data_IF_994794783814
#
_entry.id   IF_994794783814
#
_cell.length_a   1.000
_cell.length_b   1.000
_cell.length_c   1.000
_cell.angle_alpha   90.00
_cell.angle_beta   90.00
_cell.angle_gamma   90.00
#
_symmetry.space_group_name_H-M   'P 1'
#
loop_
_entity.id
_entity.type
_entity.pdbx_description
1 polymer ?
#
# COMPACT_ATOMS: atom_id res chain seq x y z
N UNK A 1 -14.45 6.32 16.49
CA UNK A 1 -13.16 6.94 15.66
C UNK A 1 -13.36 7.59 13.90
N UNK A 2 -13.69 8.82 13.93
CA UNK A 2 -13.91 9.41 12.91
C UNK A 2 -13.30 9.39 12.00
N UNK A 3 -13.51 8.39 10.66
CA UNK A 3 -12.67 8.29 9.55
C UNK A 3 -11.79 9.22 8.77
N UNK A 4 -11.44 10.73 9.52
CA UNK A 4 -10.99 11.94 9.50
C UNK A 4 -9.62 12.42 8.72
N UNK A 5 -8.80 11.17 9.34
CA UNK A 5 -7.45 11.72 8.98
C UNK A 5 -6.92 10.94 7.41
N UNK A 6 -7.62 10.07 6.61
CA UNK A 6 -7.35 10.00 5.52
C UNK A 6 -8.75 9.26 4.29
N UNK A 7 -8.68 9.78 3.25
CA UNK A 7 -9.80 10.43 2.16
C UNK A 7 -9.93 8.61 1.58
N UNK A 8 -9.59 8.18 2.08
CA UNK A 8 -9.42 6.07 0.72
C UNK A 8 -9.50 4.92 1.99
N UNK A 9 -10.59 4.24 1.95
CA UNK A 9 -10.61 2.75 2.84
C UNK A 9 -9.37 1.89 2.05
N UNK A 10 -9.12 1.82 0.84
CA UNK A 10 -8.27 1.06 0.31
C UNK A 10 -7.31 1.33 -0.62
N UNK A 11 -6.58 0.96 -0.73
CA UNK A 11 -5.23 1.79 -1.59
C UNK A 11 -4.51 0.04 -2.16
N UNK A 12 -4.20 -0.39 -3.37
CA UNK A 12 -3.20 -0.91 -3.96
C UNK A 12 -2.59 -0.61 -4.75
N UNK A 13 -1.43 -0.87 -4.58
CA UNK A 13 0.01 -0.38 -5.28
C UNK A 13 0.93 -1.62 -5.77
N UNK A 14 0.87 -1.56 -7.27
CA UNK A 14 2.46 -2.49 -7.62
C UNK A 14 3.13 -2.38 -8.02
N UNK A 15 4.44 -2.52 -7.35
CA UNK A 15 5.89 -1.97 -8.09
C UNK A 15 6.71 -3.24 -8.34
N UNK A 16 7.07 -2.83 -9.61
CA UNK A 16 7.94 -3.40 -10.51
C UNK A 16 9.46 -3.04 -9.70
N UNK A 17 10.36 -3.83 -9.62
CA UNK A 17 11.89 -3.34 -9.48
C UNK A 17 12.84 -3.74 -10.61
N UNK A 18 13.64 -3.27 -10.66
CA UNK A 18 14.84 -3.14 -11.79
C UNK A 18 15.13 -4.51 -12.25
N UNK A 19 15.10 -5.20 -11.49
CA UNK A 19 15.47 -6.59 -11.30
C UNK A 19 14.15 -7.67 -11.69
N UNK A 20 13.06 -7.15 -11.99
CA UNK A 20 11.96 -7.38 -12.12
C UNK A 20 10.91 -8.41 -11.33
N UNK A 21 11.19 -8.19 -9.99
CA UNK A 21 10.51 -8.36 -8.92
C UNK A 21 9.13 -7.56 -8.82
N UNK A 22 8.16 -8.15 -7.85
CA UNK A 22 6.72 -7.50 -8.07
C UNK A 22 6.50 -7.66 -6.58
N UNK A 23 6.27 -6.21 -6.58
CA UNK A 23 5.76 -5.94 -4.58
C UNK A 23 4.54 -5.19 -4.87
N UNK A 24 3.61 -6.35 -4.17
CA UNK A 24 2.23 -5.66 -4.32
C UNK A 24 2.01 -5.34 -2.65
N UNK A 25 1.51 -4.42 -2.70
CA UNK A 25 0.40 -3.66 -0.90
C UNK A 25 -0.49 -3.52 -0.96
N UNK A 26 -1.20 -3.86 -0.22
CA UNK A 26 -2.70 -3.62 -0.39
C UNK A 26 -2.85 -3.38 1.07
N UNK A 27 -3.19 -1.94 1.20
CA UNK A 27 -3.61 -1.43 2.57
C UNK A 27 -4.95 -1.02 2.85
N UNK A 28 -6.12 -1.56 3.76
CA UNK A 28 -7.56 -1.21 4.11
C UNK A 28 -7.30 -0.19 5.71
N UNK A 29 -7.23 0.80 5.23
CA UNK A 29 -7.31 1.50 6.17
C UNK A 29 -8.09 1.36 7.39
N UNK A 30 -7.60 1.76 8.56
CA UNK A 30 -8.44 1.33 9.58
C UNK A 30 -8.85 -0.21 9.92
N UNK A 31 -8.10 -0.94 9.00
CA UNK A 31 -8.38 -2.83 9.07
C UNK A 31 -6.90 -3.56 9.24
N UNK A 32 -6.27 -3.33 8.01
CA UNK A 32 -5.18 -4.31 7.38
C UNK A 32 -4.20 -3.52 6.58
N UNK A 33 -2.80 -3.93 7.03
CA UNK A 33 -2.02 -3.85 6.13
C UNK A 33 -1.50 -5.22 5.91
N UNK A 34 -1.29 -5.26 4.36
CA UNK A 34 -0.80 -6.43 3.61
C UNK A 34 0.50 -6.33 2.31
N UNK A 35 1.65 -6.69 2.49
CA UNK A 35 2.61 -6.84 1.70
C UNK A 35 2.85 -8.17 1.12
N UNK A 36 3.22 -8.48 -0.10
CA UNK A 36 3.12 -9.41 -0.83
C UNK A 36 4.88 -9.42 -2.14
N UNK A 37 5.84 -10.14 -1.30
CA UNK A 37 6.61 -9.90 -2.34
C UNK A 37 6.38 -11.36 -3.19
N UNK A 38 6.66 -11.03 -4.71
CA UNK A 38 6.44 -11.66 -6.19
C UNK A 38 7.66 -11.66 -6.71
N UNK A 39 7.96 -12.69 -6.53
CA UNK A 39 8.97 -13.08 -8.15
C UNK A 39 8.69 -14.24 -8.54
N UNK A 40 9.01 -14.15 -10.23
CA UNK A 40 8.71 -15.13 -11.28
C UNK A 40 7.49 -15.45 -11.32
N UNK A 41 6.60 -14.70 -10.91
CA UNK A 41 4.73 -14.59 -10.48
C UNK A 41 4.88 -15.86 -9.07
N UNK A 42 6.01 -16.55 -8.38
CA UNK A 42 6.13 -16.78 -6.99
C UNK A 42 5.92 -15.57 -5.74
N UNK A 43 5.03 -15.91 -4.55
CA UNK A 43 5.09 -15.48 -3.68
C UNK A 43 6.13 -15.73 -2.81
N UNK A 44 7.44 -14.92 -2.40
CA UNK A 44 8.41 -15.53 -1.62
C UNK A 44 8.67 -14.73 -0.61
N UNK A 45 7.78 -13.08 0.02
CA UNK A 45 7.59 -13.32 1.31
C UNK A 45 6.19 -12.19 1.63
N UNK A 46 5.42 -12.89 2.61
CA UNK A 46 3.90 -12.10 2.61
C UNK A 46 4.27 -11.76 3.88
N UNK A 47 3.74 -10.55 4.86
CA UNK A 47 3.23 -9.79 5.93
C UNK A 47 2.31 -9.34 5.50
N UNK A 48 1.58 -10.10 6.92
CA UNK A 48 -0.38 -9.22 6.85
C UNK A 48 -0.40 -8.70 8.54
N UNK A 49 -0.61 -7.79 8.98
CA UNK A 49 -0.32 -6.61 9.88
C UNK A 49 -1.87 -5.79 10.19
N UNK A 50 -2.66 -5.64 11.39
CA UNK A 50 -3.35 -5.52 11.78
C UNK A 50 -3.26 -3.82 11.99
N UNK A 51 -4.28 -2.92 11.11
CA UNK A 51 -3.87 -1.67 11.41
C UNK A 51 -3.19 -0.92 12.09
N UNK A 52 -4.20 -0.91 13.26
CA UNK A 52 -4.02 -0.71 14.51
C UNK A 52 -2.18 -1.13 15.28
N UNK A 53 -1.90 -2.06 14.98
CA UNK A 53 -0.91 -2.54 15.61
C UNK A 53 0.75 -2.28 14.51
N UNK A 54 0.18 -1.68 13.09
CA UNK A 54 1.39 -0.86 12.65
C UNK A 54 2.16 0.11 13.04
N UNK A 55 3.27 0.01 13.69
CA UNK A 55 4.27 1.17 14.20
C UNK A 55 3.55 2.51 13.35
N UNK A 56 3.83 3.63 14.45
CA UNK A 56 3.22 4.72 13.55
C UNK A 56 4.12 5.46 12.81
N UNK A 57 5.87 4.70 13.02
CA UNK A 57 6.49 5.37 11.73
C UNK A 57 6.48 4.97 9.93
N UNK A 58 5.88 3.44 10.65
CA UNK A 58 5.38 2.90 9.11
C UNK A 58 4.30 3.08 8.46
N UNK A 59 3.32 3.46 9.18
CA UNK A 59 1.92 4.50 8.80
C UNK A 59 2.16 5.55 8.38
N UNK A 60 3.27 6.45 8.69
CA UNK A 60 3.59 7.88 8.08
C UNK A 60 4.12 7.43 6.89
N UNK A 61 5.18 5.96 6.83
CA UNK A 61 6.14 5.71 5.70
C UNK A 61 4.78 5.80 4.10
N UNK A 62 4.06 4.89 4.93
CA UNK A 62 2.77 4.35 4.22
C UNK A 62 2.18 5.22 3.63
N UNK A 63 1.54 6.30 4.05
CA UNK A 63 1.06 7.60 3.66
C UNK A 63 1.79 8.27 2.90
N UNK A 64 3.32 8.94 3.06
CA UNK A 64 4.01 9.19 2.07
C UNK A 64 4.19 8.59 0.86
N UNK A 65 4.20 7.40 1.01
CA UNK A 65 3.94 6.64 -0.44
C UNK A 65 2.38 6.76 -1.42
N UNK A 66 1.15 7.02 -0.12
CA UNK A 66 -0.32 7.11 -1.04
C UNK A 66 -0.06 8.65 -1.70
N UNK A 67 0.60 9.47 -0.27
CA UNK A 67 0.23 10.86 -1.12
C UNK A 67 1.30 10.89 -2.34
N UNK A 68 2.19 10.36 -2.33
CA UNK A 68 3.24 10.46 -3.69
C UNK A 68 2.85 10.04 -4.63
N UNK A 69 1.92 8.81 -4.57
CA UNK A 69 1.30 8.22 -5.82
C UNK A 69 0.17 8.60 -5.84
N UNK A 70 -0.69 9.36 -5.36
CA UNK A 70 -1.79 9.91 -5.51
C UNK A 70 -1.78 11.31 -6.83
N UNK A 71 -0.13 12.06 -6.19
CA UNK A 71 0.28 12.97 -6.84
C UNK A 71 0.64 13.06 -8.25
N UNK A 72 2.00 11.28 -8.39
CA UNK A 72 2.46 11.69 -9.34
C UNK A 72 1.51 10.65 -10.10
N UNK A 73 0.34 9.79 -9.91
CA UNK A 73 -0.21 8.63 -11.15
C UNK A 73 -1.57 9.81 -11.41
N UNK A 74 -1.43 11.16 -12.52
CA UNK A 74 -2.03 11.62 -13.25
C UNK A 74 -3.20 10.23 -13.13
N UNK A 75 -4.67 10.77 -12.28
CA UNK A 75 -5.59 9.94 -11.85
C UNK A 75 -5.93 9.47 -13.50
N UNK A 76 -6.26 8.14 -14.01
CA UNK A 76 -6.76 7.48 -14.85
C UNK A 76 -8.58 7.77 -14.20
N UNK A 77 -8.74 9.04 -14.37
CA UNK A 77 -10.06 9.34 -14.25
C UNK A 77 -10.34 8.55 -15.93
N UNK A 78 -10.88 7.37 -15.86
CA UNK A 78 -11.66 6.91 -16.78
C UNK A 78 -12.33 8.03 -16.96
N UNK A 79 -13.26 8.32 -18.62
CA UNK A 79 -14.56 9.18 -18.88
C UNK A 79 -15.62 8.95 -17.85
#
# INVERSE_FOLDING_TARGET
MTNEEYPYDLMQVVLVTRDGKRLEIEARVGALLFVDVECENCCVSCDAQSWDDVPGMRRRAVRRVMDALHETVPLLAGP
#
